data_IF_623610244765
#
_entry.id   IF_623610244765
#
_cell.length_a   1.000
_cell.length_b   1.000
_cell.length_c   1.000
_cell.angle_alpha   90.00
_cell.angle_beta   90.00
_cell.angle_gamma   90.00
#
_symmetry.space_group_name_H-M   'P 1'
#
loop_
_entity.id
_entity.type
_entity.pdbx_description
1 polymer ?
#
# COMPACT_ATOMS: atom_id res chain seq x y z
N UNK A 1 7.57 -6.23 3.92
CA UNK A 1 7.91 -4.70 4.70
C UNK A 1 7.43 -3.73 3.98
N UNK A 2 6.71 -2.54 4.78
CA UNK A 2 6.20 -1.39 4.47
C UNK A 2 7.90 -0.56 3.79
N UNK A 3 7.51 -0.19 2.61
CA UNK A 3 8.51 1.34 2.27
C UNK A 3 8.59 2.39 2.59
N UNK A 4 7.45 2.48 3.99
CA UNK A 4 7.63 4.20 4.67
C UNK A 4 7.21 5.46 3.74
N UNK A 5 6.35 4.98 2.86
CA UNK A 5 6.42 5.94 1.95
C UNK A 5 4.73 6.58 2.31
N UNK A 6 4.43 7.36 2.36
CA UNK A 6 3.01 8.03 3.03
C UNK A 6 2.60 9.28 2.04
N UNK A 7 1.08 9.15 1.92
CA UNK A 7 0.38 10.09 0.96
C UNK A 7 -0.97 10.04 1.33
N UNK A 8 -0.92 11.46 1.35
CA UNK A 8 -3.10 11.56 1.30
C UNK A 8 -3.55 11.01 -0.25
N UNK A 9 -4.94 10.52 -0.11
CA UNK A 9 -5.71 10.40 -1.68
C UNK A 9 -7.18 10.63 -1.25
N UNK A 10 -7.35 10.80 -1.81
CA UNK A 10 -9.09 10.24 -2.74
C UNK A 10 -9.82 9.19 -2.02
N UNK A 11 -10.85 9.27 -1.50
CA UNK A 11 -11.65 7.89 -1.04
C UNK A 11 -11.70 7.14 -2.75
N UNK A 12 -11.94 6.02 -2.77
CA UNK A 12 -11.94 5.38 -3.87
C UNK A 12 -10.81 5.23 -4.83
N UNK A 13 -9.90 6.02 -4.56
CA UNK A 13 -8.75 5.40 -4.86
C UNK A 13 -7.73 4.25 -4.93
N UNK A 14 -7.43 3.79 -6.09
CA UNK A 14 -6.76 1.77 -6.41
C UNK A 14 -5.78 2.12 -5.37
N UNK A 15 -5.22 1.06 -4.57
CA UNK A 15 -4.09 1.18 -3.46
C UNK A 15 -2.88 1.21 -4.66
N UNK A 16 -2.89 0.10 -5.80
CA UNK A 16 -2.48 0.35 -6.96
C UNK A 16 -1.77 1.45 -7.50
N UNK A 17 -2.79 2.26 -7.81
CA UNK A 17 -2.23 3.68 -7.94
C UNK A 17 -1.70 4.71 -6.85
N UNK A 18 -2.58 4.66 -5.58
CA UNK A 18 -1.79 5.15 -4.66
C UNK A 18 -0.18 4.99 -4.52
N UNK A 19 0.13 3.71 -4.61
CA UNK A 19 1.20 2.94 -4.44
C UNK A 19 2.20 3.40 -5.22
N UNK A 20 1.91 3.84 -6.76
CA UNK A 20 2.66 4.25 -7.66
C UNK A 20 2.65 5.74 -7.95
N UNK A 21 1.63 6.67 -7.38
CA UNK A 21 1.88 7.70 -7.14
C UNK A 21 2.97 8.29 -6.09
N UNK A 22 3.06 7.32 -4.90
CA UNK A 22 4.44 7.55 -3.99
C UNK A 22 5.48 7.14 -4.37
N UNK A 23 5.82 6.23 -5.87
CA UNK A 23 6.80 5.75 -6.59
C UNK A 23 7.11 4.32 -5.88
N UNK A 24 6.29 3.93 -4.84
CA UNK A 24 6.51 2.15 -4.76
C UNK A 24 6.01 1.28 -5.94
N UNK A 25 7.40 0.96 -6.01
CA UNK A 25 7.40 -0.45 -7.27
C UNK A 25 6.77 -1.66 -7.15
N UNK A 26 6.05 -1.63 -7.74
CA UNK A 26 4.90 -2.73 -8.10
C UNK A 26 4.31 -2.97 -9.37
N UNK A 27 4.72 -4.24 -9.58
CA UNK A 27 4.20 -4.90 -10.67
C UNK A 27 2.76 -5.30 -11.08
N UNK A 28 2.46 -4.51 -12.23
CA UNK A 28 1.12 -5.29 -12.51
C UNK A 28 0.73 -5.11 -13.87
N UNK A 29 0.83 -6.10 -14.57
CA UNK A 29 0.96 -6.76 -15.93
C UNK A 29 -1.14 -6.75 -15.50
N UNK A 30 -1.61 -6.83 -15.43
CA UNK A 30 -3.15 -6.47 -15.90
C UNK A 30 -3.44 -5.41 -15.26
N UNK A 31 -2.91 -4.55 -14.91
CA UNK A 31 -3.32 -3.14 -15.18
C UNK A 31 -4.48 -2.51 -13.76
N UNK A 32 -4.00 -3.65 -12.74
CA UNK A 32 -5.26 -3.00 -11.22
C UNK A 32 -6.53 -4.32 -11.50
N UNK A 33 -6.54 -5.47 -12.90
CA UNK A 33 -7.60 -6.24 -12.79
C UNK A 33 -7.77 -7.11 -12.08
N UNK A 34 -6.75 -7.68 -10.50
CA UNK A 34 -6.43 -8.60 -9.97
C UNK A 34 -6.80 -10.13 -11.01
N UNK A 35 -6.11 -10.07 -11.80
CA UNK A 35 -6.08 -10.95 -12.78
C UNK A 35 -4.73 -12.05 -12.34
N UNK A 36 -3.44 -11.27 -12.05
CA UNK A 36 -2.46 -11.54 -12.19
C UNK A 36 -1.44 -11.88 -10.39
N UNK A 37 -2.26 -11.39 -9.44
CA UNK A 37 -2.08 -11.69 -8.15
C UNK A 37 -0.65 -10.34 -7.55
N UNK A 38 -0.09 -9.94 -8.33
CA UNK A 38 1.11 -9.07 -8.68
C UNK A 38 1.31 -7.97 -7.56
N UNK A 39 0.41 -7.68 -7.59
CA UNK A 39 -0.07 -6.41 -6.60
C UNK A 39 -1.10 -6.89 -5.55
N UNK A 40 -1.21 -7.51 -4.70
CA UNK A 40 -1.84 -8.33 -3.53
C UNK A 40 -1.12 -7.32 -2.68
N UNK A 41 -1.97 -6.77 -1.59
CA UNK A 41 -1.70 -5.77 -0.76
C UNK A 41 -2.28 -6.80 1.19
N UNK A 42 -1.36 -6.59 1.42
CA UNK A 42 -1.72 -7.33 3.14
C UNK A 42 -1.49 -5.94 3.91
N UNK A 43 -2.36 -5.64 5.04
CA UNK A 43 -2.69 -5.19 5.81
C UNK A 43 -1.50 -5.71 7.04
N UNK A 44 -0.73 -5.29 7.83
CA UNK A 44 0.70 -5.37 8.72
C UNK A 44 0.29 -5.05 10.01
N UNK A 45 -0.09 -5.47 10.82
CA UNK A 45 0.52 -5.02 12.25
C UNK A 45 1.67 -5.24 13.23
N UNK A 46 1.79 -4.11 13.62
CA UNK A 46 3.30 -4.19 14.86
C UNK A 46 4.03 -2.39 14.46
N UNK A 47 5.12 -2.59 15.29
CA UNK A 47 6.03 -1.37 15.04
C UNK A 47 7.25 -1.72 14.37
N UNK A 48 7.11 -0.41 13.21
CA UNK A 48 8.31 -0.70 12.07
C UNK A 48 8.93 0.46 12.82
N UNK A 49 10.30 0.34 13.55
CA UNK A 49 11.08 1.21 13.86
C UNK A 49 11.70 1.77 12.79
N UNK A 50 12.30 1.08 11.52
CA UNK A 50 13.11 1.81 10.30
C UNK A 50 12.71 2.85 10.11
N UNK A 51 11.16 3.26 9.87
CA UNK A 51 10.04 3.79 9.23
C UNK A 51 9.05 5.01 10.23
N UNK A 52 9.64 4.55 11.55
CA UNK A 52 8.53 4.96 12.67
C UNK A 52 7.54 5.08 11.91
N UNK A 53 7.07 4.20 11.99
CA UNK A 53 5.24 3.75 11.65
C UNK A 53 5.14 2.39 12.89
N UNK A 54 3.90 2.80 13.74
CA UNK A 54 3.24 1.93 14.40
C UNK A 54 2.03 1.89 13.37
N UNK A 55 1.52 0.68 13.42
CA UNK A 55 0.86 0.50 12.27
C UNK A 55 -0.53 -1.18 13.22
N UNK A 56 -1.88 0.05 13.17
CA UNK A 56 -3.05 -1.28 13.88
C UNK A 56 -3.82 -1.22 13.01
N UNK A 57 -4.68 -2.53 12.88
CA UNK A 57 -5.95 -2.57 12.30
C UNK A 57 -7.29 -1.04 12.81
N UNK A 58 -7.28 -1.01 13.70
CA UNK A 58 -7.77 0.46 14.28
C UNK A 58 -7.58 1.39 13.66
N UNK A 59 -6.43 2.02 12.82
CA UNK A 59 -6.27 2.83 12.29
C UNK A 59 -6.58 2.96 10.74
N UNK A 60 -7.33 1.37 10.55
CA UNK A 60 -8.21 1.24 9.34
C UNK A 60 -9.15 2.30 9.46
N UNK A 61 -9.19 3.68 8.54
CA UNK A 61 -10.50 4.45 8.25
C UNK A 61 -11.63 4.08 7.18
#
# INVERSE_FOLDING_TARGET
>A
MPSGRRGFFPRGTPLLEAARSLGVDIDSVCGGRGLCGRCQISCVAGSFAKHQIDSDVDHLS
#
